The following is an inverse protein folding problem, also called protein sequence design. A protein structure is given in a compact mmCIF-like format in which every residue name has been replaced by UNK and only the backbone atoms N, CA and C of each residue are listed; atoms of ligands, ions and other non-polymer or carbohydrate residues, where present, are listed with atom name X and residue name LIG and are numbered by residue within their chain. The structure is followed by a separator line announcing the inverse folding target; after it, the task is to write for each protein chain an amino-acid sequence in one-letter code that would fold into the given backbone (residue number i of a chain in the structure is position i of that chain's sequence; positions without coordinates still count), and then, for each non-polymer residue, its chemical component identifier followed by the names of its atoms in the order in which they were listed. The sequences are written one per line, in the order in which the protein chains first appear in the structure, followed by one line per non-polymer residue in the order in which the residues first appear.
data_IF_000956414542
#
_entry.id   IF_000956414542
#
_cell.length_a   1.000
_cell.length_b   1.000
_cell.length_c   1.000
_cell.angle_alpha   90.00
_cell.angle_beta   90.00
_cell.angle_gamma   90.00
#
_symmetry.space_group_name_H-M   'P 1'
#
loop_
_entity.id
_entity.type
_entity.pdbx_description
1 polymer ?
#
# COMPACT_ATOMS: atom_id res chain seq x y z
N UNK A 1 -36.65 29.60 24.87
CA UNK A 1 -35.03 30.05 25.49
C UNK A 1 -34.53 29.18 24.02
N UNK A 2 -34.20 30.77 23.14
CA UNK A 2 -33.72 30.22 22.19
C UNK A 2 -32.22 29.99 22.58
N UNK A 3 -30.93 29.41 22.12
CA UNK A 3 -29.45 29.17 22.23
C UNK A 3 -28.91 30.21 21.51
N UNK A 4 -29.10 31.12 22.10
CA UNK A 4 -27.86 32.60 21.94
C UNK A 4 -26.79 32.29 21.18
N UNK A 5 -26.56 31.63 20.43
CA UNK A 5 -24.69 31.17 19.98
C UNK A 5 -24.05 32.22 19.59
N UNK A 6 -24.14 33.82 20.36
CA UNK A 6 -23.52 34.78 20.49
C UNK A 6 -23.22 35.93 21.70
N UNK A 7 -22.88 34.99 22.45
CA UNK A 7 -22.71 35.52 23.95
C UNK A 7 -21.43 34.48 24.26
N UNK A 8 -20.60 34.47 25.74
CA UNK A 8 -19.04 34.83 24.94
C UNK A 8 -18.92 33.50 26.33
N UNK A 9 -19.23 32.61 25.33
CA UNK A 9 -19.04 30.89 25.77
C UNK A 9 -18.21 30.49 24.50
N UNK A 10 -16.86 31.12 24.17
CA UNK A 10 -16.32 30.68 22.93
C UNK A 10 -16.36 29.67 21.66
N UNK A 11 -17.49 29.26 21.88
CA UNK A 11 -18.42 28.99 20.60
C UNK A 11 -18.93 29.14 19.33
N UNK A 12 -18.13 30.03 18.56
CA UNK A 12 -18.51 30.89 17.57
C UNK A 12 -18.87 30.22 16.37
N UNK A 13 -19.83 30.31 15.48
CA UNK A 13 -20.09 30.33 14.13
C UNK A 13 -18.44 29.83 13.26
N UNK A 14 -17.60 30.06 13.53
CA UNK A 14 -16.08 29.73 13.30
C UNK A 14 -15.85 28.80 13.56
N UNK A 15 -16.06 27.97 14.70
CA UNK A 15 -15.66 26.20 14.86
C UNK A 15 -16.38 25.47 14.70
N UNK A 16 -17.79 25.55 13.94
CA UNK A 16 -18.73 25.08 13.48
C UNK A 16 -18.63 25.13 11.88
N UNK A 17 -17.67 26.21 11.04
CA UNK A 17 -17.24 25.75 9.93
C UNK A 17 -16.10 25.53 10.12
N UNK A 18 -14.99 25.54 10.68
CA UNK A 18 -13.95 24.56 10.70
C UNK A 18 -13.93 23.14 10.76
N UNK A 19 -15.14 22.90 11.68
CA UNK A 19 -15.55 21.55 11.41
C UNK A 19 -15.94 20.76 9.95
N UNK A 20 -17.17 21.74 9.53
CA UNK A 20 -17.55 21.56 8.15
C UNK A 20 -16.81 21.82 7.32
N UNK A 21 -15.43 22.33 7.39
CA UNK A 21 -14.45 22.16 6.34
C UNK A 21 -13.58 20.80 6.52
N UNK A 22 -13.58 20.97 8.02
CA UNK A 22 -13.15 19.16 8.24
C UNK A 22 -13.72 17.92 7.19
N UNK A 23 -15.06 18.12 7.42
CA UNK A 23 -15.84 17.13 6.98
C UNK A 23 -15.99 17.27 5.61
N UNK A 24 -16.05 18.20 4.86
CA UNK A 24 -16.32 18.09 3.10
C UNK A 24 -15.25 17.88 2.86
N UNK A 25 -13.67 18.05 3.15
CA UNK A 25 -12.44 17.77 2.72
C UNK A 25 -12.10 16.29 2.41
N UNK A 26 -12.60 15.91 3.79
CA UNK A 26 -12.04 14.20 4.49
C UNK A 26 -13.52 13.29 3.36
N UNK A 27 -13.90 13.78 3.56
CA UNK A 27 -15.47 13.06 2.90
C UNK A 27 -14.69 13.29 0.68
N UNK A 28 -14.33 14.17 0.48
CA UNK A 28 -13.83 14.32 -0.84
C UNK A 28 -12.61 13.10 -1.39
N UNK A 29 -11.72 13.23 0.09
CA UNK A 29 -10.52 11.99 -0.04
C UNK A 29 -11.68 10.75 0.39
N UNK A 30 -12.18 10.63 0.81
CA UNK A 30 -12.90 9.32 1.46
C UNK A 30 -13.62 8.82 0.22
N UNK A 31 -14.25 9.58 -0.44
CA UNK A 31 -15.45 9.14 -1.81
C UNK A 31 -14.10 8.65 -3.17
N UNK A 32 -13.06 9.26 -3.26
CA UNK A 32 -12.21 9.04 -4.29
C UNK A 32 -11.81 7.88 -3.76
N UNK A 33 -11.72 7.61 -2.22
CA UNK A 33 -10.64 5.82 -2.32
C UNK A 33 -11.43 4.56 -2.11
N UNK A 34 -13.19 5.28 -2.00
CA UNK A 34 -14.12 4.32 -2.10
C UNK A 34 -14.30 3.73 -3.97
N UNK A 35 -14.33 4.66 -4.20
CA UNK A 35 -14.64 4.33 -5.49
C UNK A 35 -13.53 3.70 -6.37
N UNK A 36 -12.38 4.00 -5.80
CA UNK A 36 -11.17 3.44 -6.27
C UNK A 36 -11.39 1.90 -5.52
N UNK A 37 -12.05 1.25 -4.92
CA UNK A 37 -12.15 0.11 -4.10
C UNK A 37 -10.78 -0.17 -3.21
N UNK A 38 -10.56 0.70 -2.31
CA UNK A 38 -9.48 0.70 -1.42
C UNK A 38 -9.95 0.33 -0.07
N UNK A 39 -8.86 -0.06 0.37
CA UNK A 39 -9.91 -1.59 1.62
C UNK A 39 -9.67 -0.27 2.44
N UNK A 40 -10.45 1.16 2.65
CA UNK A 40 -10.78 2.18 3.97
C UNK A 40 -11.15 2.98 2.71
N UNK A 41 -12.74 3.27 2.96
CA UNK A 41 -13.36 4.03 1.95
C UNK A 41 -14.23 5.26 2.75
N UNK A 42 -15.19 6.13 2.37
CA UNK A 42 -15.72 7.48 2.90
C UNK A 42 -15.82 7.51 4.17
N UNK A 43 -16.41 6.27 4.94
CA UNK A 43 -16.61 6.22 6.11
C UNK A 43 -15.19 6.25 6.79
N UNK A 44 -14.17 5.73 6.86
CA UNK A 44 -13.25 5.87 7.48
C UNK A 44 -12.73 7.23 7.76
N UNK A 45 -12.32 7.44 7.12
CA UNK A 45 -11.61 8.98 6.01
C UNK A 45 -12.15 9.95 6.69
N UNK A 46 -13.62 9.96 6.15
CA UNK A 46 -14.59 10.96 7.07
C UNK A 46 -14.66 10.65 8.95
N UNK A 47 -14.48 10.23 9.49
CA UNK A 47 -14.43 9.91 10.75
C UNK A 47 -13.10 10.03 11.53
N UNK A 48 -12.24 9.82 10.38
CA UNK A 48 -10.63 10.28 11.11
C UNK A 48 -10.22 11.93 11.03
N UNK A 49 -10.75 12.25 9.98
CA UNK A 49 -10.67 13.98 9.73
C UNK A 49 -11.20 14.48 10.60
N UNK A 50 -12.71 14.09 10.98
CA UNK A 50 -13.69 15.16 11.81
C UNK A 50 -12.94 14.54 13.18
N UNK A 51 -12.83 13.33 13.39
CA UNK A 51 -11.91 13.18 14.80
C UNK A 51 -10.93 14.12 15.01
N UNK A 52 -9.41 13.81 14.14
CA UNK A 52 -8.17 15.18 14.20
C UNK A 52 -8.89 16.68 14.60
N UNK A 53 -10.18 16.93 13.56
CA UNK A 53 -10.10 18.52 14.13
C UNK A 53 -11.19 18.80 15.24
N UNK A 54 -11.80 18.03 15.76
CA UNK A 54 -12.09 18.12 17.06
C UNK A 54 -11.53 18.12 18.33
N UNK A 55 -10.31 16.91 18.19
CA UNK A 55 -9.47 17.07 18.99
C UNK A 55 -8.51 18.40 19.33
N UNK A 56 -8.41 18.52 17.72
CA UNK A 56 -7.18 20.10 17.51
C UNK A 56 -8.45 21.35 18.26
N UNK A 57 -9.80 21.29 18.25
CA UNK A 57 -10.46 22.39 18.27
C UNK A 57 -10.59 22.19 19.93
N UNK A 58 -10.90 21.04 20.08
CA UNK A 58 -10.77 20.87 22.13
C UNK A 58 -9.67 21.13 22.47
N UNK A 59 -8.25 21.02 22.28
CA UNK A 59 -6.98 21.10 22.60
C UNK A 59 -6.87 22.97 22.57
N UNK A 60 -7.18 23.51 21.41
CA UNK A 60 -7.74 24.66 21.43
C UNK A 60 -8.45 26.08 21.94
N UNK A 61 -9.48 25.67 22.09
CA UNK A 61 -10.62 26.26 22.86
C UNK A 61 -11.27 25.63 24.47
N UNK A 62 -10.92 24.46 24.57
CA UNK A 62 -12.21 23.78 25.35
C UNK A 62 -11.21 23.69 27.04
N UNK A 63 -10.09 24.47 26.98
CA UNK A 63 -9.46 24.56 28.28
C UNK A 63 -10.33 25.92 29.19
N UNK A 64 -10.39 26.98 28.51
CA UNK A 64 -10.88 28.36 29.09
C UNK A 64 -11.11 28.31 30.37
N UNK A 65 -12.02 27.90 30.87
CA UNK A 65 -12.52 27.80 32.09
C UNK A 65 -11.50 27.50 33.39
N UNK A 66 -10.03 26.42 33.18
CA UNK A 66 -9.14 25.54 33.86
C UNK A 66 -8.06 26.65 34.12
N UNK A 67 -8.03 27.66 32.95
CA UNK A 67 -6.40 28.14 32.70
C UNK A 67 -6.81 29.73 33.43
N UNK A 68 -5.88 29.59 34.59
CA UNK A 68 -5.31 30.65 35.56
C UNK A 68 -4.15 31.48 34.73
N UNK A 69 -4.61 32.86 34.54
CA UNK A 69 -3.44 33.29 33.69
C UNK A 69 -2.00 33.46 34.56
N UNK A 70 -1.20 33.06 34.22
CA UNK A 70 0.60 33.33 34.57
C UNK A 70 0.31 31.70 35.60
N UNK A 71 -0.51 30.97 35.57
CA UNK A 71 -0.32 29.83 36.61
C UNK A 71 0.00 28.30 35.47
N UNK A 72 -1.02 28.68 34.68
CA UNK A 72 -1.13 27.38 33.72
C UNK A 72 -0.56 27.58 32.12
N UNK A 73 0.72 26.83 31.70
CA UNK A 73 1.11 26.83 30.42
C UNK A 73 0.37 26.28 29.66
N UNK A 74 -0.53 26.54 28.76
CA UNK A 74 -1.49 26.19 27.54
C UNK A 74 -0.81 25.54 26.07
N UNK A 75 -0.81 24.27 26.12
CA UNK A 75 0.27 23.86 24.50
C UNK A 75 -0.72 23.10 23.70
N UNK A 76 -1.01 24.09 22.91
CA UNK A 76 -2.68 22.81 21.85
C UNK A 76 -1.49 22.25 20.86
N UNK A 77 -0.34 22.26 21.00
CA UNK A 77 0.72 21.60 19.96
C UNK A 77 0.74 20.06 20.33
N UNK A 78 0.52 19.74 21.43
CA UNK A 78 0.72 18.35 22.21
C UNK A 78 -0.53 17.74 21.37
N UNK A 79 -1.65 17.65 21.64
CA UNK A 79 -2.32 16.73 20.97
C UNK A 79 -2.37 16.90 19.42
N UNK A 80 -2.17 17.62 18.86
CA UNK A 80 -1.38 17.81 17.32
C UNK A 80 -0.18 16.17 17.48
N UNK A 81 0.65 16.57 18.16
CA UNK A 81 1.48 15.70 18.06
C UNK A 81 1.00 13.80 18.50
N UNK A 82 0.25 14.18 19.33
CA UNK A 82 -0.43 13.00 19.85
C UNK A 82 -1.19 12.10 18.75
N UNK A 83 -2.12 13.06 18.09
CA UNK A 83 -2.69 12.55 16.98
C UNK A 83 -1.84 12.05 15.89
N UNK A 84 -0.18 12.33 15.51
CA UNK A 84 0.02 12.20 14.56
C UNK A 84 0.64 10.63 15.51
N UNK A 85 1.03 10.50 16.50
CA UNK A 85 1.48 9.11 17.21
C UNK A 85 0.47 8.36 17.19
N UNK A 86 -0.94 8.53 17.16
CA UNK A 86 -1.45 7.53 17.62
C UNK A 86 -1.86 7.20 16.06
N UNK A 87 -2.27 7.48 15.25
CA UNK A 87 -2.23 7.58 14.01
C UNK A 87 -1.77 6.30 13.15
N UNK A 88 -0.08 6.15 14.02
CA UNK A 88 1.01 5.25 13.57
C UNK A 88 0.33 4.07 14.20
N UNK A 89 -0.63 3.61 15.19
CA UNK A 89 -0.80 2.60 15.61
C UNK A 89 -2.00 2.08 14.32
N UNK A 90 -2.93 2.76 13.99
CA UNK A 90 -4.35 2.79 12.81
C UNK A 90 -3.09 2.58 11.70
N UNK A 91 -2.09 2.73 10.81
CA UNK A 91 -1.38 2.16 10.21
C UNK A 91 -1.05 1.30 10.02
N UNK A 92 -0.56 0.54 11.19
CA UNK A 92 0.05 -0.81 11.83
C UNK A 92 -1.19 -2.00 11.04
N UNK A 93 -2.65 -1.54 12.02
CA UNK A 93 -3.43 -2.46 11.65
C UNK A 93 -4.13 -2.75 10.21
N UNK A 94 -3.76 -1.75 9.48
CA UNK A 94 -4.20 -1.39 7.89
C UNK A 94 -2.99 -2.05 6.89
N UNK A 95 -2.02 -1.97 7.31
CA UNK A 95 -0.72 -2.74 6.61
C UNK A 95 -0.39 -4.26 6.83
N UNK A 96 -0.64 -4.58 5.73
CA UNK A 96 -0.68 -6.61 5.85
C UNK A 96 0.36 -6.90 4.87
N UNK A 97 0.88 -8.13 5.83
CA UNK A 97 2.45 -8.75 4.92
C UNK A 97 2.05 -10.23 4.46
N UNK A 98 2.11 -10.59 3.08
CA UNK A 98 1.96 -11.81 2.79
C UNK A 98 3.03 -11.98 1.64
N UNK A 99 3.38 -13.35 2.30
CA UNK A 99 4.61 -13.59 0.73
C UNK A 99 5.28 -13.00 -0.09
N UNK A 100 5.85 -11.92 0.88
CA UNK A 100 6.94 -10.81 0.43
C UNK A 100 6.40 -9.75 -0.27
N UNK A 101 4.99 -9.93 -0.46
CA UNK A 101 3.97 -8.63 -0.74
C UNK A 101 3.34 -7.65 0.13
N UNK A 102 3.88 -6.25 0.47
CA UNK A 102 3.22 -5.94 1.73
C UNK A 102 1.87 -4.55 1.06
N UNK A 103 0.70 -4.90 1.33
CA UNK A 103 -0.21 -3.98 1.40
C UNK A 103 -0.72 -3.32 1.97
N UNK A 104 -1.56 -2.24 2.01
CA UNK A 104 -2.28 -0.99 2.63
C UNK A 104 -1.44 -0.21 2.79
N UNK A 105 0.04 0.05 2.46
CA UNK A 105 0.90 1.81 2.76
C UNK A 105 0.06 2.63 2.40
N UNK A 106 -0.08 2.50 1.34
CA UNK A 106 -0.71 4.01 0.87
C UNK A 106 -1.83 4.26 1.56
N UNK A 107 -2.69 3.67 2.25
CA UNK A 107 -3.90 3.75 2.62
C UNK A 107 -3.47 4.21 4.02
N UNK A 108 -2.83 3.76 4.65
CA UNK A 108 -2.07 3.88 5.76
C UNK A 108 -1.98 5.18 5.46
N UNK A 109 -0.73 5.70 4.44
CA UNK A 109 -0.21 7.27 4.43
C UNK A 109 -1.38 7.91 4.44
N UNK A 110 -2.70 7.81 3.30
CA UNK A 110 -3.35 8.38 3.47
C UNK A 110 -4.69 8.80 4.72
N UNK A 111 -4.80 7.84 5.35
CA UNK A 111 -5.23 7.74 6.75
C UNK A 111 -4.67 8.88 7.30
N UNK A 112 -3.53 8.83 7.42
CA UNK A 112 -2.35 9.47 8.35
C UNK A 112 -2.61 11.15 7.85
N UNK A 113 -2.53 11.34 6.19
CA UNK A 113 -2.70 12.68 5.76
C UNK A 113 -4.19 13.64 5.87
N UNK A 114 -4.93 12.94 6.23
CA UNK A 114 -6.52 12.61 6.24
C UNK A 114 -6.63 13.56 7.67
N UNK A 115 -5.96 12.70 8.37
CA UNK A 115 -6.01 13.38 9.61
C UNK A 115 -5.43 14.56 9.55
N UNK A 116 -3.97 14.87 9.53
CA UNK A 116 -3.52 16.59 9.70
C UNK A 116 -4.33 17.08 8.67
N UNK A 117 -4.93 16.57 7.57
CA UNK A 117 -6.16 17.83 6.69
C UNK A 117 -7.30 18.54 7.69
N UNK A 118 -7.60 17.54 8.64
CA UNK A 118 -8.48 17.71 9.62
C UNK A 118 -8.21 18.44 10.95
N UNK A 119 -6.74 18.36 11.09
CA UNK A 119 -5.81 19.41 12.47
C UNK A 119 -5.74 20.51 11.70
N UNK A 120 -5.42 20.42 10.74
CA UNK A 120 -5.14 21.68 9.87
C UNK A 120 -6.75 22.66 9.44
N UNK A 121 -7.76 22.27 9.31
CA UNK A 121 -9.04 22.52 9.16
C UNK A 121 -9.34 22.90 11.17
N UNK A 122 -9.36 22.65 11.98
CA UNK A 122 -9.57 22.47 13.35
C UNK A 122 -8.86 23.38 14.15
N UNK A 123 -7.62 23.96 12.86
CA UNK A 123 -6.65 24.64 13.76
C UNK A 123 -6.61 26.42 13.34
N UNK A 124 -7.41 26.01 12.48
CA UNK A 124 -8.12 27.54 11.58
C UNK A 124 -7.50 27.70 10.18
N UNK A 125 -6.47 26.84 9.49
CA UNK A 125 -6.03 26.81 8.59
C UNK A 125 -6.90 26.07 7.17
N UNK A 126 -7.86 26.59 7.03
CA UNK A 126 -8.59 26.21 5.82
C UNK A 126 -7.65 25.89 4.67
N UNK A 127 -7.28 27.67 3.98
CA UNK A 127 -5.97 27.23 2.79
C UNK A 127 -5.38 26.09 3.04
N UNK A 128 -4.49 25.89 4.14
CA UNK A 128 -3.66 24.97 4.34
C UNK A 128 -3.85 23.39 3.93
N UNK A 129 -5.10 23.11 4.41
CA UNK A 129 -6.52 22.37 4.36
C UNK A 129 -6.71 21.54 3.11
N UNK A 130 -6.92 22.78 2.67
CA UNK A 130 -7.47 22.95 0.93
C UNK A 130 -6.19 22.16 0.11
N UNK A 131 -5.29 23.68 -0.14
CA UNK A 131 -4.02 22.86 -0.67
C UNK A 131 -3.09 21.50 -0.18
N UNK A 132 -3.40 20.73 0.85
CA UNK A 132 -2.83 19.61 1.07
C UNK A 132 -4.01 18.53 0.65
N UNK A 133 -5.21 18.96 0.94
CA UNK A 133 -6.31 18.01 0.11
C UNK A 133 -5.97 17.88 -1.45
N UNK A 134 -5.88 18.94 -2.30
CA UNK A 134 -5.87 19.14 -3.45
C UNK A 134 -4.24 18.21 -3.72
N UNK A 135 -3.10 18.71 -3.49
CA UNK A 135 -1.70 17.74 -3.31
C UNK A 135 -2.66 16.54 -3.29
N UNK A 136 -2.77 15.93 -2.50
CA UNK A 136 -3.11 14.58 -2.71
C UNK A 136 -4.08 14.03 -3.58
N UNK A 137 -4.69 15.02 -4.38
CA UNK A 137 -5.34 14.34 -5.40
C UNK A 137 -4.13 14.13 -6.60
N UNK A 138 -3.44 15.42 -6.40
CA UNK A 138 -2.36 15.45 -7.28
C UNK A 138 -1.48 14.25 -7.74
N UNK A 139 -1.10 13.90 -6.15
CA UNK A 139 -0.14 12.50 -6.04
C UNK A 139 -0.80 11.24 -6.42
N UNK A 140 -2.57 11.15 -5.96
CA UNK A 140 -3.35 10.21 -6.38
C UNK A 140 -3.61 9.87 -7.84
N UNK A 141 -3.89 11.25 -8.75
CA UNK A 141 -4.04 10.98 -9.72
C UNK A 141 -2.39 10.93 -10.71
N UNK A 142 -1.88 11.70 -10.09
CA UNK A 142 -0.40 11.59 -11.30
C UNK A 142 0.32 11.15 -11.25
N UNK A 143 0.34 10.11 -10.17
CA UNK A 143 1.43 9.04 -10.32
C UNK A 143 1.48 8.01 -10.93
N UNK A 144 0.05 7.33 -11.57
CA UNK A 144 0.12 6.14 -12.09
C UNK A 144 0.25 6.56 -13.86
N UNK A 145 0.14 7.92 -14.57
CA UNK A 145 0.34 8.17 -15.85
C UNK A 145 1.94 8.84 -15.23
N UNK A 146 2.55 9.34 -14.82
CA UNK A 146 4.11 9.61 -14.06
C UNK A 146 4.82 8.35 -14.57
N UNK A 147 4.34 6.94 -13.73
CA UNK A 147 5.01 5.78 -14.12
C UNK A 147 4.79 5.10 -14.87
N UNK A 148 3.85 5.60 -15.97
CA UNK A 148 4.04 4.58 -17.35
C UNK A 148 4.91 6.03 -18.28
N UNK A 149 5.03 6.68 -17.88
CA UNK A 149 5.94 7.91 -18.66
C UNK A 149 7.69 7.59 -17.94
N UNK A 150 8.07 6.89 -17.09
CA UNK A 150 9.32 6.72 -16.52
C UNK A 150 9.35 4.81 -17.05
N UNK A 151 9.55 4.60 -17.93
CA UNK A 151 9.84 3.25 -18.49
C UNK A 151 10.75 2.45 -17.96
N UNK A 152 11.83 3.39 -17.01
CA UNK A 152 13.13 2.96 -16.58
C UNK A 152 13.59 2.07 -15.48
N UNK A 153 12.53 2.07 -14.68
CA UNK A 153 13.25 1.10 -13.48
C UNK A 153 12.51 -0.10 -13.13
N UNK A 154 11.12 -0.60 -13.91
CA UNK A 154 10.63 -1.89 -14.10
C UNK A 154 11.42 -3.04 -14.24
N UNK A 155 13.09 -3.06 -13.80
CA UNK A 155 13.36 -5.06 -13.91
C UNK A 155 12.07 -5.57 -13.54
N UNK A 156 11.05 -5.66 -14.76
CA UNK A 156 9.94 -6.83 -14.91
C UNK A 156 11.07 -8.54 -14.26
N UNK A 157 10.11 -8.56 -13.61
CA UNK A 157 10.81 -10.21 -12.96
C UNK A 157 10.03 -11.42 -13.69
N UNK A 158 10.54 -12.16 -14.96
CA UNK A 158 9.97 -12.84 -15.51
C UNK A 158 9.43 -14.30 -14.64
N UNK A 159 8.46 -14.85 -14.85
CA UNK A 159 7.94 -16.16 -13.85
C UNK A 159 8.25 -17.38 -15.43
N UNK A 160 9.30 -18.66 -14.75
CA UNK A 160 8.88 -19.30 -15.70
C UNK A 160 8.93 -20.10 -14.72
N UNK A 161 7.58 -21.50 -15.19
CA UNK A 161 7.97 -23.03 -14.79
C UNK A 161 8.09 -24.25 -15.54
N UNK A 162 9.07 -24.47 -14.72
CA UNK A 162 9.94 -25.49 -15.88
C UNK A 162 10.15 -27.13 -14.76
N UNK A 163 9.37 -27.86 -15.58
CA UNK A 163 9.56 -29.65 -15.22
C UNK A 163 10.67 -30.64 -16.37
N UNK A 164 11.42 -31.00 -15.07
CA UNK A 164 12.86 -31.77 -15.63
C UNK A 164 12.81 -32.78 -14.97
N UNK A 165 14.09 -33.59 -15.78
CA UNK A 165 13.76 -35.12 -14.95
C UNK A 165 15.31 -35.04 -13.87
N UNK A 166 15.01 -36.09 -13.12
CA UNK A 166 15.96 -35.68 -12.00
C UNK A 166 17.31 -36.31 -11.81
N UNK A 167 18.23 -35.81 -11.52
CA UNK A 167 19.37 -36.40 -11.67
C UNK A 167 20.75 -35.73 -13.30
N UNK A 168 19.82 -35.20 -14.24
CA UNK A 168 20.45 -34.55 -15.35
C UNK A 168 21.28 -33.37 -14.97
N UNK A 169 21.42 -33.58 -13.74
CA UNK A 169 21.84 -31.35 -13.68
C UNK A 169 21.50 -30.34 -14.49
N UNK A 170 20.14 -30.86 -14.79
CA UNK A 170 19.81 -29.50 -15.77
C UNK A 170 19.21 -28.11 -15.40
N UNK A 171 19.17 -28.21 -13.54
CA UNK A 171 18.88 -26.95 -13.20
C UNK A 171 21.15 -26.09 -13.26
N UNK A 172 21.72 -26.60 -12.90
CA UNK A 172 22.70 -25.85 -13.65
C UNK A 172 22.85 -25.11 -14.72
N UNK A 173 22.05 -26.07 -15.89
CA UNK A 173 22.12 -25.29 -16.95
C UNK A 173 21.24 -24.34 -17.54
N UNK A 174 20.31 -24.39 -16.33
CA UNK A 174 18.95 -23.43 -16.56
C UNK A 174 19.34 -22.05 -16.06
N UNK A 175 20.52 -22.15 -14.89
CA UNK A 175 20.83 -21.12 -14.25
C UNK A 175 21.95 -20.04 -15.15
N UNK A 176 22.79 -20.99 -15.63
CA UNK A 176 23.44 -21.05 -16.54
C UNK A 176 23.13 -19.93 -18.08
N UNK A 177 21.88 -20.27 -18.55
CA UNK A 177 21.09 -19.78 -19.81
C UNK A 177 20.41 -19.00 -19.11
N UNK A 178 19.89 -18.90 -18.16
CA UNK A 178 19.82 -16.86 -17.96
C UNK A 178 20.66 -16.01 -18.21
N UNK A 179 22.11 -16.40 -16.95
CA UNK A 179 23.23 -15.80 -16.58
C UNK A 179 23.76 -15.15 -17.96
N UNK A 180 23.76 -16.25 -19.13
CA UNK A 180 24.28 -15.92 -20.26
C UNK A 180 23.22 -14.65 -21.19
N UNK A 181 22.70 -14.58 -21.23
CA UNK A 181 21.13 -13.97 -21.66
C UNK A 181 20.64 -12.79 -20.96
N UNK A 182 21.43 -12.58 -20.22
CA UNK A 182 21.56 -11.42 -19.51
C UNK A 182 20.73 -10.81 -18.41
N UNK A 183 19.95 -12.31 -18.04
CA UNK A 183 18.72 -11.99 -16.57
C UNK A 183 19.68 -12.57 -15.78
N UNK A 184 19.29 -12.54 -14.23
CA UNK A 184 19.91 -13.06 -13.21
C UNK A 184 18.74 -13.58 -12.47
N UNK A 185 18.99 -15.34 -12.03
CA UNK A 185 17.78 -15.70 -11.28
C UNK A 185 17.42 -14.82 -10.16
N UNK A 186 16.46 -14.90 -9.44
CA UNK A 186 15.93 -13.87 -8.69
C UNK A 186 15.62 -14.94 -7.64
N UNK A 187 14.48 -15.75 -7.65
CA UNK A 187 14.14 -16.90 -6.93
C UNK A 187 14.32 -18.13 -7.91
N UNK A 188 14.01 -19.03 -7.17
CA UNK A 188 13.94 -20.30 -7.20
C UNK A 188 13.27 -21.28 -6.08
N UNK A 189 11.87 -21.76 -6.63
CA UNK A 189 11.47 -22.69 -5.73
C UNK A 189 11.29 -23.99 -6.13
N UNK A 190 11.24 -25.26 -6.03
CA UNK A 190 11.47 -26.34 -6.42
C UNK A 190 9.78 -26.88 -5.77
N UNK A 191 8.89 -26.60 -7.12
CA UNK A 191 7.65 -27.51 -6.81
C UNK A 191 8.00 -28.74 -6.91
N UNK A 192 8.22 -29.86 -5.36
CA UNK A 192 8.51 -30.56 -5.02
C UNK A 192 7.49 -31.62 -5.53
N UNK A 193 6.96 -32.14 -6.13
CA UNK A 193 5.48 -33.33 -6.25
C UNK A 193 5.19 -33.40 -5.44
N UNK A 194 3.85 -32.73 -5.36
CA UNK A 194 2.69 -32.98 -4.22
C UNK A 194 1.81 -34.10 -4.47
N UNK A 195 2.42 -35.27 -4.49
CA UNK A 195 1.34 -36.14 -5.00
C UNK A 195 0.55 -36.62 -4.01
N UNK A 196 -0.23 -36.06 -3.20
CA UNK A 196 -1.25 -36.37 -2.60
C UNK A 196 -2.74 -36.60 -3.59
N UNK A 197 -2.73 -37.44 -4.67
CA UNK A 197 -3.54 -38.30 -5.41
C UNK A 197 -3.30 -39.51 -6.14
N UNK A 198 -3.70 -40.44 -6.05
CA UNK A 198 -3.80 -41.45 -6.36
C UNK A 198 -2.29 -42.29 -6.82
N UNK A 199 -2.17 -43.32 -5.79
CA UNK A 199 -1.69 -44.21 -6.43
C UNK A 199 -2.36 -45.22 -7.01
N UNK A 200 -2.32 -45.22 -8.34
CA UNK A 200 -2.68 -45.79 -9.32
C UNK A 200 -1.62 -46.38 -10.37
N UNK A 201 -0.93 -47.62 -10.05
CA UNK A 201 -0.06 -48.10 -10.70
C UNK A 201 0.40 -47.32 -12.08
N UNK A 202 1.23 -47.06 -11.96
CA UNK A 202 2.45 -46.19 -13.28
C UNK A 202 3.16 -47.35 -13.00
N UNK A 203 3.66 -47.43 -14.28
CA UNK A 203 5.15 -48.36 -14.35
C UNK A 203 6.17 -48.25 -14.02
N UNK A 204 6.54 -49.27 -13.81
CA UNK A 204 8.46 -49.07 -12.75
C UNK A 204 8.89 -48.20 -14.04
N UNK A 205 8.92 -47.70 -14.92
CA UNK A 205 10.15 -46.94 -15.58
C UNK A 205 9.30 -45.08 -15.57
N UNK A 206 8.79 -44.73 -14.66
CA UNK A 206 8.29 -43.51 -14.66
C UNK A 206 9.36 -42.97 -14.17
N UNK A 207 10.31 -42.29 -14.51
CA UNK A 207 11.15 -40.92 -14.81
C UNK A 207 10.80 -40.19 -13.58
N UNK A 208 12.15 -39.95 -12.34
CA UNK A 208 11.44 -38.93 -11.41
C UNK A 208 11.45 -37.50 -12.26
N UNK A 209 10.62 -36.58 -12.06
CA UNK A 209 10.46 -35.69 -12.89
C UNK A 209 10.46 -34.63 -11.54
N UNK A 210 10.93 -33.42 -11.75
CA UNK A 210 10.72 -32.03 -11.02
C UNK A 210 10.00 -31.15 -11.21
N UNK A 211 9.53 -30.53 -10.50
CA UNK A 211 8.80 -29.01 -11.07
C UNK A 211 9.62 -28.12 -10.47
N UNK A 212 9.76 -26.85 -11.08
CA UNK A 212 10.60 -25.59 -10.71
C UNK A 212 9.73 -24.32 -11.09
N UNK A 213 9.89 -23.57 -10.17
CA UNK A 213 9.52 -22.26 -10.60
C UNK A 213 10.79 -21.13 -10.64
N UNK A 214 11.13 -20.40 -11.41
CA UNK A 214 12.32 -19.48 -11.40
C UNK A 214 11.68 -18.07 -11.52
N UNK A 215 12.00 -17.50 -10.72
CA UNK A 215 12.00 -16.11 -11.47
C UNK A 215 13.06 -14.98 -11.70
N UNK A 216 13.41 -14.63 -12.84
CA UNK A 216 14.17 -13.84 -13.95
C UNK A 216 14.43 -12.21 -13.79
N UNK A 217 14.92 -11.86 -13.88
CA UNK A 217 15.08 -10.31 -13.94
C UNK A 217 16.86 -9.52 -14.22
N UNK A 218 16.23 -8.90 -15.54
CA UNK A 218 17.30 -8.78 -16.59
C UNK A 218 17.19 -8.03 -17.59
N UNK A 219 18.02 -7.32 -18.41
CA UNK A 219 17.41 -7.04 -20.07
C UNK A 219 17.74 -7.32 -21.54
N UNK A 220 17.52 -9.05 -20.96
CA UNK A 220 18.05 -9.94 -21.62
C UNK A 220 16.55 -9.91 -22.87
N UNK A 221 16.40 -10.73 -23.74
CA UNK A 221 15.29 -11.03 -24.77
C UNK A 221 14.64 -12.04 -24.23
N UNK A 222 13.09 -12.20 -23.78
CA UNK A 222 12.68 -12.90 -22.98
C UNK A 222 12.39 -14.66 -24.27
N UNK A 223 12.35 -14.09 -25.24
CA UNK A 223 11.64 -14.82 -26.03
C UNK A 223 12.71 -15.79 -26.54
N UNK A 224 14.26 -15.66 -26.40
CA UNK A 224 15.08 -15.96 -26.60
C UNK A 224 15.76 -16.68 -25.90
N UNK A 225 15.65 -16.63 -24.24
CA UNK A 225 15.39 -16.94 -23.16
C UNK A 225 14.62 -17.90 -23.11
N UNK A 226 13.51 -17.89 -23.13
CA UNK A 226 12.29 -19.20 -23.05
C UNK A 226 12.91 -20.53 -24.69
N UNK A 227 12.85 -20.05 -25.46
CA UNK A 227 13.40 -21.10 -26.54
C UNK A 227 14.64 -21.76 -25.60
N UNK A 228 15.42 -20.76 -24.88
CA UNK A 228 17.17 -21.62 -24.58
C UNK A 228 16.76 -22.76 -23.52
N UNK A 229 15.56 -22.56 -22.15
CA UNK A 229 15.43 -22.96 -21.21
C UNK A 229 13.95 -24.23 -21.91
N UNK A 230 13.48 -23.65 -22.84
CA UNK A 230 13.17 -25.19 -23.52
C UNK A 230 13.95 -26.19 -24.49
N UNK A 231 14.84 -25.51 -24.85
CA UNK A 231 15.79 -26.02 -25.20
C UNK A 231 16.93 -27.09 -24.82
N UNK A 232 17.15 -27.31 -23.39
CA UNK A 232 17.62 -27.61 -22.26
C UNK A 232 17.86 -29.15 -22.06
N UNK A 233 18.56 -29.55 -22.06
CA UNK A 233 18.72 -31.25 -21.87
C UNK A 233 18.12 -31.61 -20.73
N UNK A 234 16.77 -32.81 -20.43
CA UNK A 234 16.32 -33.12 -19.57
C UNK A 234 15.11 -32.21 -19.01
N UNK A 235 14.71 -31.26 -19.89
CA UNK A 235 13.16 -30.69 -19.66
C UNK A 235 12.42 -30.93 -20.55
N UNK A 236 11.38 -31.46 -19.74
CA UNK A 236 10.22 -31.80 -19.98
C UNK A 236 8.97 -30.81 -20.78
N UNK A 237 8.92 -29.93 -20.29
CA UNK A 237 8.19 -28.81 -20.16
C UNK A 237 8.64 -27.10 -19.54
N UNK A 238 8.60 -26.36 -20.11
CA UNK A 238 8.71 -24.94 -20.13
C UNK A 238 7.57 -23.36 -20.57
N UNK A 239 7.29 -23.61 -19.36
CA UNK A 239 6.36 -22.29 -19.59
C UNK A 239 6.33 -21.41 -19.04
N UNK A 240 6.08 -19.97 -19.71
CA UNK A 240 6.00 -18.56 -18.96
C UNK A 240 5.01 -18.12 -17.62
N UNK A 241 5.21 -18.29 -16.92
CA UNK A 241 4.31 -17.72 -15.95
C UNK A 241 4.24 -16.67 -15.28
N UNK A 242 2.94 -16.09 -15.92
CA UNK A 242 2.32 -14.70 -15.47
C UNK A 242 1.57 -15.10 -14.02
N UNK A 243 3.35 -14.62 -13.18
CA UNK A 243 3.60 -14.44 -11.18
C UNK A 243 2.68 -13.12 -10.98
N UNK A 244 1.58 -12.45 -11.84
CA UNK A 244 0.94 -11.79 -11.30
C UNK A 244 -0.70 -12.52 -10.76
N UNK A 245 -1.09 -13.30 -11.20
CA UNK A 245 -2.15 -14.06 -10.18
C UNK A 245 -1.89 -15.18 -9.37
N UNK A 246 -1.14 -14.59 -7.70
CA UNK A 246 -1.37 -15.39 -6.63
C UNK A 246 -0.98 -14.00 -5.37
#
# INVERSE_FOLDING_TARGET
MALDINEPFGQNWTHAAQFGIAFVLSCAIGIEREIRQKAAGLRTYTIVGLGAALFTLVSKFGFSDVVVTGQVELDPSRVAAQIVSGLGFIGGGVIFVHRGSVRGLTTAASIWLTAAVGCAAGAGLPVLATLATLAYFLVSYGVRPLAHRLPTLRNASIGYRITYTEGVGALRELVNHCTETGFAVSELTTLSGSGRYRRRRAPEDAERTVEVALSVQGRGDPDALTARLAGTAGVLACSRSDLADE
#
